data_IF_953130031389
#
_entry.id   IF_953130031389
#
_cell.length_a   1.000
_cell.length_b   1.000
_cell.length_c   1.000
_cell.angle_alpha   90.00
_cell.angle_beta   90.00
_cell.angle_gamma   90.00
#
_symmetry.space_group_name_H-M   'P 1'
#
loop_
_entity.id
_entity.type
_entity.pdbx_description
1 polymer ?
#
# COMPACT_ATOMS: atom_id res chain seq x y z
N UNK A 1 -0.77 20.91 5.81
CA UNK A 1 -0.80 22.30 6.51
C UNK A 1 -1.26 23.70 6.16
N UNK A 2 -0.79 23.75 5.10
CA UNK A 2 -1.83 25.28 4.50
C UNK A 2 -3.48 25.21 4.38
N UNK A 3 -3.59 24.07 3.68
CA UNK A 3 -5.38 23.44 4.02
C UNK A 3 -6.15 23.31 5.46
N UNK A 4 -5.05 23.17 6.33
CA UNK A 4 -5.58 23.00 7.59
C UNK A 4 -5.43 24.33 8.50
N UNK A 5 -4.88 24.83 7.27
CA UNK A 5 -4.94 26.62 7.98
C UNK A 5 -3.48 27.35 9.14
N UNK A 6 -2.51 26.28 8.97
CA UNK A 6 -1.53 26.44 9.49
C UNK A 6 -0.61 27.63 9.30
N UNK A 7 -0.08 28.26 10.35
CA UNK A 7 0.58 29.60 9.92
C UNK A 7 2.10 29.88 9.71
N UNK A 8 2.83 28.91 10.27
CA UNK A 8 3.73 28.85 10.43
C UNK A 8 5.01 28.31 9.48
N UNK A 9 6.32 29.04 9.59
CA UNK A 9 7.08 28.90 8.18
C UNK A 9 7.46 27.15 8.42
N UNK A 10 7.59 26.85 7.02
CA UNK A 10 8.14 25.25 7.53
C UNK A 10 9.63 25.44 6.87
N UNK A 11 10.38 23.90 7.46
CA UNK A 11 11.86 24.08 7.61
C UNK A 11 11.99 22.50 6.48
N UNK A 12 12.27 22.04 6.09
CA UNK A 12 12.88 20.79 5.45
C UNK A 12 14.27 20.84 5.52
N UNK A 13 14.59 19.71 6.25
CA UNK A 13 16.21 19.74 6.33
C UNK A 13 16.29 18.18 5.50
N UNK A 14 17.12 17.91 4.55
CA UNK A 14 18.09 17.72 3.80
C UNK A 14 19.22 16.69 4.22
N UNK A 15 19.67 15.48 4.20
CA UNK A 15 20.07 14.65 4.78
C UNK A 15 21.32 14.07 3.34
N UNK A 16 21.09 14.40 2.01
CA UNK A 16 21.45 14.34 0.74
C UNK A 16 21.26 15.18 -0.21
N UNK A 17 21.80 15.69 -1.28
CA UNK A 17 21.74 15.87 -2.03
C UNK A 17 20.31 16.05 -2.91
N UNK A 18 19.85 16.29 -2.78
CA UNK A 18 18.01 16.03 -3.78
C UNK A 18 17.99 16.74 -4.84
N UNK A 19 17.71 16.06 -6.22
CA UNK A 19 17.91 16.27 -7.48
C UNK A 19 17.02 17.65 -7.48
N UNK A 20 17.40 18.54 -8.23
CA UNK A 20 17.26 20.07 -8.84
C UNK A 20 15.93 20.19 -8.68
N UNK A 21 14.73 19.21 -9.79
CA UNK A 21 13.27 19.39 -9.35
C UNK A 21 12.31 19.25 -7.89
N UNK A 22 13.02 18.33 -6.99
CA UNK A 22 12.65 18.40 -5.87
C UNK A 22 13.04 19.46 -4.92
N UNK A 23 14.20 19.86 -5.14
CA UNK A 23 14.72 21.37 -4.20
C UNK A 23 13.47 22.76 -4.96
N UNK A 24 13.64 22.66 -5.51
CA UNK A 24 12.88 23.57 -6.86
C UNK A 24 11.28 23.45 -6.43
N UNK A 25 10.52 22.84 -6.31
CA UNK A 25 9.03 21.93 -6.01
C UNK A 25 9.41 22.19 -4.27
N UNK A 26 9.75 21.74 -3.70
CA UNK A 26 9.64 22.34 -2.31
C UNK A 26 10.04 24.47 -2.29
N UNK A 27 10.69 24.93 -2.61
CA UNK A 27 10.99 25.82 -3.04
C UNK A 27 9.35 26.76 -3.21
N UNK A 28 8.74 26.19 -4.40
CA UNK A 28 7.84 26.60 -4.60
C UNK A 28 6.64 26.60 -3.81
N UNK A 29 6.94 25.81 -3.02
CA UNK A 29 5.69 25.37 -1.94
C UNK A 29 6.02 25.96 -0.63
N UNK A 30 6.96 26.97 -0.44
CA UNK A 30 7.06 27.81 0.33
C UNK A 30 8.15 27.28 1.83
N UNK A 31 8.93 26.16 1.46
CA UNK A 31 9.31 25.16 2.15
C UNK A 31 11.30 26.34 2.49
N UNK A 32 11.54 26.33 3.29
CA UNK A 32 12.98 26.39 3.58
C UNK A 32 13.71 25.12 3.67
N UNK A 33 14.42 25.29 2.67
CA UNK A 33 15.27 24.20 2.33
C UNK A 33 16.70 24.11 2.77
N UNK A 34 16.88 23.48 3.99
CA UNK A 34 18.11 23.28 4.61
C UNK A 34 19.18 21.65 4.20
N UNK A 35 20.26 22.14 3.78
CA UNK A 35 21.27 20.57 3.31
C UNK A 35 21.91 20.86 5.13
N UNK A 36 21.58 19.60 5.70
CA UNK A 36 22.33 19.16 7.13
C UNK A 36 23.05 17.69 6.53
N UNK A 37 24.28 17.79 7.14
CA UNK A 37 25.21 16.72 7.39
C UNK A 37 24.48 15.22 7.96
N UNK A 38 24.66 14.11 7.33
CA UNK A 38 24.07 13.12 8.12
C UNK A 38 24.66 13.01 9.28
N UNK A 39 23.87 12.62 10.23
CA UNK A 39 24.31 12.34 11.45
C UNK A 39 24.32 10.36 11.74
N UNK A 40 25.18 9.95 12.00
CA UNK A 40 25.70 8.67 12.22
C UNK A 40 25.11 7.94 13.29
N UNK A 41 24.52 7.05 13.52
CA UNK A 41 23.37 6.15 14.60
C UNK A 41 24.89 5.29 15.23
N UNK A 42 25.28 6.14 16.75
CA UNK A 42 26.13 5.19 17.25
C UNK A 42 25.76 4.12 17.73
N UNK A 43 24.16 3.60 17.62
CA UNK A 43 23.53 1.95 17.99
C UNK A 43 23.70 0.97 16.89
N UNK A 44 24.17 1.52 15.31
CA UNK A 44 24.37 1.21 14.03
C UNK A 44 24.93 -0.25 14.21
N UNK A 45 24.98 -0.94 15.00
CA UNK A 45 25.84 -2.70 15.38
C UNK A 45 25.53 -3.57 14.21
N UNK A 46 23.79 -3.66 13.98
CA UNK A 46 23.51 -4.97 12.94
C UNK A 46 22.75 -4.52 12.00
N UNK A 47 22.72 -3.12 11.19
CA UNK A 47 22.22 -2.70 9.75
C UNK A 47 20.70 -2.89 9.30
N UNK A 48 20.06 -2.53 10.40
CA UNK A 48 18.40 -2.33 10.30
C UNK A 48 18.59 -1.20 10.07
N UNK A 49 16.98 -1.06 9.29
CA UNK A 49 16.24 0.44 9.01
C UNK A 49 15.92 1.92 10.23
N UNK A 50 16.93 1.36 11.52
CA UNK A 50 17.24 2.75 12.15
C UNK A 50 18.34 3.41 12.11
N UNK A 51 19.33 2.84 10.96
CA UNK A 51 20.31 3.56 11.14
C UNK A 51 20.68 4.87 10.59
N UNK A 52 19.31 5.59 9.71
CA UNK A 52 19.72 7.01 9.25
C UNK A 52 18.32 7.86 10.08
N UNK A 53 17.91 7.16 11.30
CA UNK A 53 17.42 8.10 12.13
C UNK A 53 17.45 9.51 13.16
N UNK A 54 19.22 9.05 13.31
CA UNK A 54 19.75 10.10 14.03
C UNK A 54 19.86 11.53 13.31
N UNK A 55 19.55 11.53 12.32
CA UNK A 55 19.66 13.05 11.93
C UNK A 55 18.63 13.76 11.65
N UNK A 56 17.45 13.52 12.58
CA UNK A 56 16.33 13.98 12.92
C UNK A 56 16.54 14.77 14.46
N UNK A 57 18.17 14.49 14.92
CA UNK A 57 18.10 15.42 16.27
C UNK A 57 18.39 17.13 15.59
N UNK A 58 18.87 17.29 14.46
CA UNK A 58 19.18 18.51 13.77
C UNK A 58 17.70 19.24 13.62
N UNK A 59 16.71 18.43 14.32
CA UNK A 59 15.65 20.19 15.03
C UNK A 59 16.09 20.16 16.19
N UNK A 60 16.60 19.79 17.21
CA UNK A 60 16.75 20.50 18.58
C UNK A 60 17.74 21.34 17.84
N UNK A 61 18.65 21.81 16.75
CA UNK A 61 19.55 22.73 16.67
C UNK A 61 19.00 23.75 15.61
N UNK A 62 17.82 24.11 15.22
CA UNK A 62 17.31 24.90 14.59
C UNK A 62 16.93 26.36 15.48
N UNK A 63 18.00 27.04 16.32
CA UNK A 63 17.91 27.97 17.04
C UNK A 63 17.47 29.35 16.76
N UNK A 64 17.23 29.58 15.50
CA UNK A 64 16.74 30.62 14.70
C UNK A 64 15.23 30.50 14.99
N UNK A 65 14.69 30.15 15.56
CA UNK A 65 13.30 29.17 16.10
C UNK A 65 13.31 29.25 17.38
N UNK A 66 11.58 30.00 18.03
CA UNK A 66 11.58 29.78 19.50
C UNK A 66 10.83 28.04 19.79
N UNK A 67 10.49 28.13 18.99
CA UNK A 67 9.90 26.88 18.83
C UNK A 67 9.38 26.09 17.86
N UNK A 68 10.04 24.76 18.29
CA UNK A 68 9.98 23.57 16.89
C UNK A 68 8.85 23.09 16.85
N UNK A 69 7.72 22.37 15.73
CA UNK A 69 7.09 21.53 15.75
C UNK A 69 7.66 20.46 14.97
N UNK A 70 8.33 19.49 15.30
CA UNK A 70 9.23 18.66 14.55
C UNK A 70 8.22 17.50 13.68
N UNK A 71 7.65 17.29 12.57
CA UNK A 71 6.70 15.98 12.33
C UNK A 71 7.85 15.62 11.37
N UNK A 72 8.04 14.18 11.28
CA UNK A 72 8.10 13.45 9.97
C UNK A 72 7.28 13.04 8.69
N UNK A 73 8.47 13.02 7.61
CA UNK A 73 7.97 13.29 6.73
C UNK A 73 6.65 12.03 6.09
N UNK A 74 6.36 11.11 6.35
CA UNK A 74 4.78 10.31 6.30
C UNK A 74 4.00 10.62 7.14
N UNK A 75 4.00 12.08 7.73
CA UNK A 75 2.40 12.06 8.03
C UNK A 75 1.88 13.31 7.31
N UNK A 76 0.50 13.21 7.14
CA UNK A 76 -0.50 14.52 7.12
C UNK A 76 -1.05 15.55 7.90
N UNK A 77 -0.71 16.63 7.87
CA UNK A 77 -1.55 17.32 8.42
C UNK A 77 -3.54 17.34 7.94
N UNK A 78 -3.98 17.47 9.14
CA UNK A 78 -6.02 17.01 9.14
C UNK A 78 -6.47 18.70 9.33
N UNK A 79 -5.97 19.10 10.35
CA UNK A 79 -6.51 20.01 11.01
C UNK A 79 -5.41 20.76 11.28
N UNK A 80 -5.83 22.40 11.95
CA UNK A 80 -4.98 23.24 12.92
C UNK A 80 -4.08 22.64 13.63
N UNK A 81 -3.47 22.97 13.66
CA UNK A 81 -1.93 22.11 15.24
C UNK A 81 -1.25 23.77 15.43
N UNK A 82 -1.67 24.64 15.47
CA UNK A 82 -0.93 25.83 15.88
C UNK A 82 -0.77 25.53 17.41
N UNK A 83 -1.78 25.10 17.97
CA UNK A 83 -2.73 24.79 19.27
C UNK A 83 -0.78 24.08 20.04
N UNK A 84 -0.12 23.24 19.28
CA UNK A 84 0.93 22.47 19.89
C UNK A 84 1.89 23.72 20.52
N UNK A 85 2.52 24.76 19.18
CA UNK A 85 3.42 25.54 19.75
C UNK A 85 3.47 25.92 21.04
N UNK A 86 2.22 26.36 22.12
CA UNK A 86 1.84 26.65 23.31
C UNK A 86 1.94 25.79 24.29
N UNK A 87 3.30 24.74 23.83
CA UNK A 87 3.52 23.56 24.55
C UNK A 87 4.60 23.89 25.20
N UNK A 88 4.96 23.37 26.30
CA UNK A 88 6.19 23.38 27.25
C UNK A 88 7.51 23.59 26.45
N UNK A 89 8.68 23.87 27.40
CA UNK A 89 9.73 23.41 26.53
C UNK A 89 10.09 22.03 25.87
N UNK A 90 9.31 20.98 25.97
CA UNK A 90 9.48 19.72 24.88
C UNK A 90 8.52 19.27 25.09
N UNK A 91 7.80 18.53 23.87
CA UNK A 91 6.51 17.74 24.53
C UNK A 91 6.36 16.58 23.38
N UNK A 92 5.69 15.51 23.36
CA UNK A 92 5.90 14.63 22.45
C UNK A 92 4.89 13.24 22.67
N UNK A 93 4.19 13.39 21.35
CA UNK A 93 2.63 12.31 21.48
C UNK A 93 2.94 10.83 21.95
N UNK A 94 1.90 10.53 23.14
CA UNK A 94 1.96 9.32 23.90
C UNK A 94 1.81 8.43 22.61
N UNK A 95 2.30 7.04 22.24
CA UNK A 95 1.95 5.86 21.77
C UNK A 95 1.70 4.71 22.08
N UNK A 96 0.44 4.13 21.79
CA UNK A 96 0.30 3.05 22.38
C UNK A 96 0.66 1.28 22.04
N UNK A 97 1.18 2.28 20.25
CA UNK A 97 2.30 0.87 19.96
C UNK A 97 3.66 0.66 20.64
N UNK A 98 3.91 1.61 21.46
CA UNK A 98 5.14 1.22 22.06
C UNK A 98 5.08 0.67 23.84
N UNK A 99 5.50 -0.36 23.94
CA UNK A 99 4.96 -0.66 25.25
C UNK A 99 5.99 0.03 26.46
N UNK A 100 4.95 0.20 27.82
CA UNK A 100 5.23 0.60 29.01
C UNK A 100 5.42 2.15 28.77
N UNK A 101 4.07 2.94 27.82
CA UNK A 101 3.97 4.58 28.16
C UNK A 101 4.90 5.06 27.44
N UNK A 102 5.71 4.42 26.67
CA UNK A 102 6.89 5.32 25.80
C UNK A 102 6.08 6.11 24.46
N UNK A 103 6.95 7.53 24.57
CA UNK A 103 6.27 8.26 23.32
C UNK A 103 6.56 8.34 21.79
N UNK A 104 5.90 8.65 20.79
CA UNK A 104 6.41 8.50 19.29
C UNK A 104 7.20 9.62 19.13
N UNK A 105 8.58 9.95 18.42
CA UNK A 105 9.06 10.97 17.90
C UNK A 105 9.19 11.18 16.69
N UNK A 106 8.45 10.44 16.22
CA UNK A 106 7.90 11.23 14.98
C UNK A 106 7.05 12.57 15.18
N UNK A 107 6.72 12.80 16.26
CA UNK A 107 6.09 13.99 16.18
C UNK A 107 5.89 14.85 17.76
N UNK A 108 6.91 16.00 17.76
CA UNK A 108 7.27 16.57 18.91
C UNK A 108 7.67 18.19 18.81
N UNK A 109 7.06 18.54 19.91
CA UNK A 109 7.33 20.15 20.39
C UNK A 109 8.90 20.41 20.80
N UNK A 110 9.73 21.14 20.35
CA UNK A 110 11.01 21.21 20.47
C UNK A 110 11.20 22.82 21.09
N UNK A 111 11.99 23.42 21.94
CA UNK A 111 12.39 24.25 22.02
C UNK A 111 14.38 24.36 21.47
N UNK A 112 14.67 24.95 20.76
CA UNK A 112 15.81 24.40 19.98
C UNK A 112 16.93 25.11 20.99
N UNK A 113 17.94 24.15 21.02
CA UNK A 113 19.27 25.14 21.98
C UNK A 113 19.90 23.95 21.31
N UNK A 114 21.59 24.80 21.02
CA UNK A 114 22.79 24.06 20.42
C UNK A 114 23.24 23.31 21.34
N UNK A 115 23.56 24.31 22.74
CA UNK A 115 24.32 23.32 23.97
C UNK A 115 23.54 21.57 23.89
N UNK A 116 21.94 21.82 23.93
CA UNK A 116 21.04 20.68 24.45
C UNK A 116 21.57 19.73 23.81
N UNK A 117 21.83 20.12 22.36
CA UNK A 117 22.01 19.30 20.76
C UNK A 117 23.04 18.50 21.04
N UNK A 118 23.99 19.29 20.87
CA UNK A 118 25.35 18.66 21.58
C UNK A 118 25.40 17.94 22.58
N UNK A 119 24.95 18.37 23.66
CA UNK A 119 24.46 17.14 24.91
C UNK A 119 23.93 15.74 24.25
N UNK A 120 22.46 16.02 23.36
CA UNK A 120 22.06 14.70 22.99
C UNK A 120 22.92 13.97 22.56
N UNK A 121 23.93 14.64 21.42
CA UNK A 121 24.80 13.93 20.78
C UNK A 121 25.87 13.05 21.53
N UNK A 122 26.77 14.11 22.10
CA UNK A 122 27.54 13.32 23.12
C UNK A 122 27.31 12.22 24.22
N UNK A 123 25.35 12.37 24.81
CA UNK A 123 25.10 11.25 25.93
C UNK A 123 25.26 10.17 24.70
N UNK A 124 24.71 9.66 23.22
CA UNK A 124 24.58 8.66 22.35
C UNK A 124 26.06 8.37 22.20
N UNK A 125 26.87 9.25 22.03
CA UNK A 125 28.15 8.62 21.47
C UNK A 125 28.98 7.80 22.47
N UNK A 126 29.34 8.31 23.83
CA UNK A 126 29.30 7.94 24.89
C UNK A 126 28.80 6.97 25.39
N UNK A 127 27.41 6.38 24.95
CA UNK A 127 26.53 5.26 25.40
C UNK A 127 25.84 5.40 26.83
N UNK A 128 25.65 6.65 27.64
CA UNK A 128 25.11 6.80 28.50
C UNK A 128 23.54 6.52 28.66
N UNK A 129 23.09 6.77 27.63
CA UNK A 129 21.45 6.08 27.18
C UNK A 129 21.61 4.95 26.04
N UNK A 130 20.75 3.93 26.23
CA UNK A 130 20.29 2.82 25.17
C UNK A 130 19.38 3.20 24.48
N UNK A 131 19.93 2.07 23.43
CA UNK A 131 18.05 2.44 22.61
C UNK A 131 17.41 1.15 22.47
N UNK A 132 16.51 1.12 22.99
CA UNK A 132 15.40 -0.19 23.15
C UNK A 132 15.24 -0.54 21.21
N UNK A 133 15.15 0.13 20.76
CA UNK A 133 14.85 -0.06 19.12
C UNK A 133 16.22 -0.01 18.44
N UNK A 134 17.11 0.34 18.71
CA UNK A 134 18.24 1.03 18.41
C UNK A 134 18.36 2.06 17.10
N UNK A 135 17.70 2.78 17.79
CA UNK A 135 16.63 4.07 16.57
C UNK A 135 17.35 5.36 17.52
N UNK A 136 17.05 6.96 16.85
CA UNK A 136 16.35 7.85 17.41
C UNK A 136 15.40 7.95 18.62
N UNK A 137 14.29 7.19 18.04
CA UNK A 137 13.28 6.97 18.84
C UNK A 137 13.36 6.15 20.80
N UNK A 138 14.52 5.22 20.47
CA UNK A 138 14.36 4.33 21.21
C UNK A 138 15.73 5.17 22.78
N UNK A 139 16.62 5.77 21.70
CA UNK A 139 17.42 6.86 22.53
C UNK A 139 16.81 7.76 23.23
N UNK A 140 15.61 8.80 22.85
CA UNK A 140 15.38 10.09 23.35
C UNK A 140 14.01 9.52 24.31
N UNK A 141 13.71 8.24 24.32
CA UNK A 141 12.97 7.91 25.23
C UNK A 141 13.13 7.47 26.40
N UNK A 142 14.75 6.81 26.29
CA UNK A 142 15.36 7.19 27.77
C UNK A 142 16.15 8.25 28.31
N UNK A 143 16.65 9.28 26.60
CA UNK A 143 17.39 10.75 27.68
C UNK A 143 16.50 11.61 27.65
N UNK A 144 14.88 11.86 26.95
CA UNK A 144 14.30 12.98 27.40
C UNK A 144 13.79 13.05 28.84
N UNK A 145 13.39 12.05 29.71
CA UNK A 145 12.90 11.80 31.10
C UNK A 145 13.81 12.56 31.74
N UNK A 146 14.73 12.34 31.65
CA UNK A 146 16.10 12.30 32.40
C UNK A 146 16.50 13.70 32.20
N UNK A 147 16.58 14.25 30.79
CA UNK A 147 16.86 15.88 31.02
C UNK A 147 15.34 16.66 31.46
N UNK A 148 14.21 15.83 31.20
CA UNK A 148 13.06 16.42 31.79
C UNK A 148 13.08 16.73 33.55
N UNK A 149 13.67 16.03 33.97
CA UNK A 149 13.12 15.54 35.81
C UNK A 149 15.00 16.28 36.73
N UNK A 150 15.70 16.95 35.65
CA UNK A 150 16.97 17.45 35.86
C UNK A 150 18.32 15.85 36.36
N UNK A 151 17.91 14.62 35.92
CA UNK A 151 18.40 13.49 36.28
C UNK A 151 17.38 12.25 37.33
N UNK A 152 16.62 13.04 37.94
CA UNK A 152 15.44 12.29 38.70
C UNK A 152 14.81 10.95 38.25
N UNK A 153 14.69 10.94 37.29
CA UNK A 153 13.32 10.17 36.48
C UNK A 153 14.57 9.23 35.35
N UNK A 154 14.55 7.88 35.03
CA UNK A 154 15.15 7.65 33.69
C UNK A 154 14.14 6.53 32.94
N UNK A 155 12.87 6.73 33.08
CA UNK A 155 11.79 6.51 32.21
C UNK A 155 11.19 7.52 31.90
N UNK A 156 10.31 7.00 30.31
CA UNK A 156 8.83 8.01 30.82
C UNK A 156 7.71 7.21 30.83
N UNK A 157 7.99 6.54 31.52
CA UNK A 157 6.54 6.08 32.28
C UNK A 157 6.66 6.71 33.65
N UNK A 158 7.68 6.36 34.34
CA UNK A 158 7.98 7.12 35.62
C UNK A 158 7.67 8.45 35.65
N UNK A 159 8.36 9.04 34.55
CA UNK A 159 8.08 10.92 33.92
C UNK A 159 6.29 11.04 34.20
N UNK A 160 5.69 10.14 33.41
CA UNK A 160 4.13 10.57 32.53
C UNK A 160 3.56 10.26 34.09
N UNK A 161 4.08 9.48 34.91
CA UNK A 161 3.86 9.22 36.29
C UNK A 161 3.73 9.96 36.97
N UNK A 162 4.86 10.72 37.71
CA UNK A 162 5.39 11.70 38.58
C UNK A 162 5.12 12.65 38.29
N UNK A 163 5.01 13.36 36.57
CA UNK A 163 4.94 14.96 36.58
C UNK A 163 3.92 15.75 36.89
N UNK A 164 2.61 14.95 38.17
CA UNK A 164 1.92 15.94 38.36
C UNK A 164 2.15 17.40 39.34
N UNK A 165 1.04 17.79 39.65
CA UNK A 165 1.39 18.72 40.61
C UNK A 165 2.47 18.88 41.82
N UNK A 166 3.34 17.66 42.31
CA UNK A 166 4.13 17.10 43.38
C UNK A 166 5.42 16.84 42.30
N UNK A 167 5.46 16.74 41.25
CA UNK A 167 7.26 17.08 40.79
C UNK A 167 7.45 18.33 40.81
N UNK A 168 8.55 18.07 41.75
CA UNK A 168 9.58 19.34 42.53
C UNK A 168 9.75 20.49 41.05
N UNK A 169 11.02 21.10 41.31
CA UNK A 169 10.82 21.80 40.00
C UNK A 169 11.73 21.19 38.53
N UNK A 170 11.03 20.74 37.62
CA UNK A 170 10.88 19.79 36.83
C UNK A 170 11.26 21.04 35.61
N UNK A 171 11.79 20.86 34.19
CA UNK A 171 11.22 21.39 32.77
C UNK A 171 10.07 21.06 32.80
N UNK A 172 9.27 22.03 31.85
CA UNK A 172 8.02 22.19 31.32
C UNK A 172 7.79 21.14 30.17
N UNK A 173 8.01 19.52 30.30
CA UNK A 173 7.78 18.55 29.70
C UNK A 173 6.74 18.07 29.77
N UNK A 174 6.04 18.00 28.66
CA UNK A 174 4.64 17.28 28.74
C UNK A 174 4.31 16.37 27.36
N UNK A 175 3.90 15.13 28.06
CA UNK A 175 3.21 14.28 26.94
C UNK A 175 1.72 14.42 25.86
N UNK A 176 1.83 14.65 25.06
CA UNK A 176 0.96 15.10 24.21
C UNK A 176 -0.27 13.69 24.39
N UNK A 177 -1.29 14.18 24.13
CA UNK A 177 -2.76 12.70 23.91
C UNK A 177 -2.42 11.88 22.82
N UNK A 178 -2.59 11.27 22.53
CA UNK A 178 -2.48 9.88 21.40
C UNK A 178 -3.55 10.66 19.85
N UNK A 179 -3.99 11.24 20.08
CA UNK A 179 -4.97 12.08 18.87
C UNK A 179 -3.87 12.57 17.97
N UNK A 180 -2.50 13.50 18.63
CA UNK A 180 -1.87 13.50 17.60
C UNK A 180 -0.86 12.94 16.91
N UNK A 181 -0.84 11.78 17.73
CA UNK A 181 0.14 10.50 16.74
C UNK A 181 -0.68 9.03 16.66
N UNK A 182 -2.48 9.10 16.50
CA UNK A 182 -3.13 8.36 16.10
C UNK A 182 -2.72 7.74 15.23
N UNK A 183 -2.38 6.33 15.12
CA UNK A 183 -2.77 5.32 14.02
C UNK A 183 -3.95 6.14 13.70
N UNK A 184 -4.10 5.97 11.83
CA UNK A 184 -5.42 5.67 11.25
C UNK A 184 -6.32 4.17 11.76
N UNK A 185 -5.09 3.48 12.25
CA UNK A 185 -5.47 1.75 12.34
C UNK A 185 -5.97 1.37 13.71
N UNK A 186 -5.90 1.77 14.53
CA UNK A 186 -6.27 1.64 16.05
C UNK A 186 -7.65 1.81 16.95
N UNK A 187 -8.01 1.10 17.30
CA UNK A 187 -8.45 0.33 18.42
C UNK A 187 -10.17 0.37 18.29
N UNK A 188 -10.96 -0.98 18.65
CA UNK A 188 -12.06 -1.11 18.91
C UNK A 188 -12.38 -0.97 20.30
N UNK A 189 -11.49 -0.50 21.03
CA UNK A 189 -11.96 -0.16 22.67
C UNK A 189 -11.45 1.28 23.06
N UNK A 190 -11.70 1.93 22.17
CA UNK A 190 -11.39 3.49 22.85
C UNK A 190 -11.98 4.17 22.92
N UNK A 191 -11.32 4.89 24.19
CA UNK A 191 -13.06 6.08 25.54
C UNK A 191 -13.26 7.10 24.84
N UNK A 192 -12.19 7.35 23.42
CA UNK A 192 -12.12 8.77 22.43
C UNK A 192 -13.81 8.24 21.49
N UNK A 193 -13.46 6.87 21.27
CA UNK A 193 -14.63 6.60 20.11
C UNK A 193 -16.33 6.23 21.03
N UNK A 194 -15.73 5.66 22.68
CA UNK A 194 -16.89 5.87 23.29
C UNK A 194 -17.52 7.27 23.50
N UNK A 195 -16.71 8.24 22.94
CA UNK A 195 -17.24 9.78 22.99
C UNK A 195 -17.48 10.37 22.02
N UNK A 196 -17.72 9.78 20.67
CA UNK A 196 -18.20 10.69 19.30
C UNK A 196 -17.36 11.73 19.07
N UNK A 197 -16.31 11.69 19.41
CA UNK A 197 -15.81 12.63 18.39
C UNK A 197 -15.41 12.55 17.38
N UNK A 198 -15.97 13.31 16.33
CA UNK A 198 -16.18 13.54 15.10
C UNK A 198 -14.65 13.08 14.83
N UNK A 199 -14.49 12.36 12.91
CA UNK A 199 -12.81 12.29 12.31
C UNK A 199 -12.05 13.65 12.03
N UNK A 200 -12.83 14.83 12.41
CA UNK A 200 -12.64 16.16 12.70
C UNK A 200 -11.25 16.14 13.96
N UNK A 201 -11.25 15.39 14.84
CA UNK A 201 -10.47 14.61 16.16
C UNK A 201 -9.12 14.66 15.77
N UNK A 202 -8.39 13.90 14.86
CA UNK A 202 -7.31 13.37 14.15
C UNK A 202 -6.84 14.21 13.90
N UNK A 203 -5.48 15.21 14.33
CA UNK A 203 -4.82 16.40 13.67
C UNK A 203 -3.82 15.43 12.20
N UNK A 204 -3.49 14.59 12.88
CA UNK A 204 -2.69 13.76 11.59
C UNK A 204 -3.03 12.34 11.17
N UNK A 205 -2.61 12.02 10.00
CA UNK A 205 -2.74 10.65 9.58
C UNK A 205 -1.25 9.98 9.41
N UNK A 206 -0.78 9.15 10.45
CA UNK A 206 0.46 8.59 9.96
C UNK A 206 0.40 7.10 9.77
N UNK A 207 0.64 6.84 8.69
CA UNK A 207 0.73 5.22 8.19
C UNK A 207 2.34 4.52 8.97
N UNK A 208 2.18 4.09 10.46
CA UNK A 208 3.27 3.55 11.27
C UNK A 208 4.37 2.43 10.86
N UNK A 209 2.99 1.82 10.11
CA UNK A 209 3.77 -0.12 9.53
C UNK A 209 4.11 0.29 8.13
N UNK A 210 5.56 0.20 8.49
CA UNK A 210 7.10 0.30 7.78
C UNK A 210 6.03 -0.41 6.60
N UNK A 211 5.93 -1.40 6.00
CA UNK A 211 5.55 -2.20 5.22
C UNK A 211 4.55 -1.83 4.07
N UNK A 212 3.65 -1.17 5.15
CA UNK A 212 2.51 -0.17 4.02
C UNK A 212 2.53 1.25 3.97
N UNK A 213 2.46 1.40 3.03
CA UNK A 213 3.07 2.89 2.73
C UNK A 213 1.99 3.56 1.49
N UNK A 214 1.77 4.89 1.78
CA UNK A 214 0.48 5.25 1.00
C UNK A 214 0.93 5.79 -0.76
N UNK A 215 2.71 6.03 -0.91
CA UNK A 215 3.02 5.93 -1.99
C UNK A 215 3.16 4.93 -2.66
N UNK A 216 2.98 3.77 -1.98
CA UNK A 216 2.52 2.33 -2.49
C UNK A 216 1.73 2.13 -3.57
N UNK A 217 1.18 1.35 -4.64
CA UNK A 217 -0.49 1.80 -5.49
C UNK A 217 -0.97 0.53 -4.72
N UNK A 218 -0.45 -0.87 -4.35
CA UNK A 218 -1.18 -1.80 -3.96
C UNK A 218 -1.45 -2.20 -2.49
N UNK A 219 -1.24 -0.90 -1.87
CA UNK A 219 -1.57 -1.10 -0.59
C UNK A 219 -3.19 -0.37 -0.56
N UNK A 220 -3.52 0.41 -1.47
CA UNK A 220 -4.40 0.97 -1.30
C UNK A 220 -5.90 0.35 -1.03
N UNK A 221 -6.17 -1.41 -1.51
CA UNK A 221 -6.92 -2.00 -1.28
C UNK A 221 -7.53 -2.27 0.16
N UNK A 222 -6.19 -2.08 0.72
CA UNK A 222 -6.23 -2.34 2.72
C UNK A 222 -5.95 -1.05 3.35
N UNK A 223 -6.11 -0.03 2.76
CA UNK A 223 -6.10 1.23 3.91
C UNK A 223 -6.85 2.23 3.12
N UNK A 224 -8.03 2.22 3.39
CA UNK A 224 -9.01 3.83 3.01
C UNK A 224 -8.84 5.03 3.31
N UNK A 225 -7.34 4.95 4.57
CA UNK A 225 -6.81 6.46 4.47
C UNK A 225 -6.17 6.47 3.29
N UNK A 226 -5.12 5.58 2.78
CA UNK A 226 -4.11 5.66 1.65
C UNK A 226 -5.39 7.07 0.53
N UNK A 227 -6.35 7.24 0.50
CA UNK A 227 -6.79 7.91 -0.68
C UNK A 227 -7.15 9.45 0.01
N UNK A 228 -6.55 9.73 1.35
CA UNK A 228 -6.32 11.18 1.51
C UNK A 228 -5.20 11.65 1.25
N UNK A 229 -3.94 10.60 1.01
CA UNK A 229 -2.83 11.03 0.40
C UNK A 229 -2.95 10.85 -0.71
N UNK A 230 -3.31 9.84 -1.81
CA UNK A 230 -3.58 10.32 -3.23
C UNK A 230 -4.24 11.90 -3.48
N UNK A 231 -5.19 12.51 -2.46
CA UNK A 231 -5.43 13.45 -2.81
C UNK A 231 -5.06 14.79 -3.11
N UNK A 232 -3.70 14.79 -1.97
CA UNK A 232 -2.73 15.39 -1.88
C UNK A 232 -1.49 14.97 -3.39
N UNK A 233 -1.42 13.67 -3.44
CA UNK A 233 -0.27 13.09 -4.11
C UNK A 233 -0.79 14.19 -5.75
N UNK A 234 -1.96 13.80 -6.12
CA UNK A 234 -2.86 14.63 -7.29
C UNK A 234 -1.94 16.14 -7.40
N UNK A 235 -1.82 17.15 -6.75
CA UNK A 235 -1.42 18.47 -6.51
C UNK A 235 0.42 18.40 -6.80
N UNK A 236 0.77 17.11 -6.58
CA UNK A 236 2.17 17.32 -6.91
C UNK A 236 2.34 17.68 -8.10
N UNK A 237 3.15 18.47 -8.26
CA UNK A 237 3.84 19.03 -9.56
C UNK A 237 4.11 17.92 -10.75
N UNK A 238 4.07 17.70 -12.04
CA UNK A 238 4.31 16.71 -12.94
C UNK A 238 3.50 15.31 -12.58
N UNK A 239 2.48 14.87 -11.43
CA UNK A 239 2.28 13.42 -11.14
C UNK A 239 0.91 13.89 -12.41
N UNK A 240 -0.20 14.80 -12.97
CA UNK A 240 -0.96 14.90 -14.10
C UNK A 240 0.17 14.50 -15.00
N UNK A 241 0.92 14.61 -15.90
CA UNK A 241 1.29 14.24 -16.88
C UNK A 241 1.85 12.60 -16.84
N UNK A 242 2.64 12.01 -15.22
CA UNK A 242 2.73 10.97 -15.37
C UNK A 242 1.24 10.11 -15.12
N UNK A 243 0.27 10.62 -14.85
CA UNK A 243 -0.99 9.52 -14.93
C UNK A 243 -1.45 9.21 -16.41
N UNK A 244 -1.13 10.74 -17.34
CA UNK A 244 -1.68 10.41 -18.40
C UNK A 244 -1.13 8.93 -19.03
N UNK A 245 0.49 9.15 -18.88
CA UNK A 245 1.33 8.53 -19.42
C UNK A 245 1.06 6.90 -19.08
N UNK A 246 0.98 6.86 -17.99
CA UNK A 246 0.34 5.41 -17.34
C UNK A 246 -0.85 5.01 -18.18
N UNK A 247 -2.17 5.92 -18.28
CA UNK A 247 -3.24 5.39 -18.69
C UNK A 247 -2.82 5.48 -19.93
N UNK A 248 -2.20 5.92 -20.51
CA UNK A 248 -2.02 5.62 -22.23
C UNK A 248 -1.24 4.44 -22.41
N UNK A 249 0.22 4.24 -21.66
CA UNK A 249 0.68 2.60 -21.33
C UNK A 249 0.22 1.40 -21.25
N UNK A 250 -0.82 1.80 -19.87
CA UNK A 250 -1.36 0.49 -19.37
C UNK A 250 -2.33 0.37 -19.79
N UNK A 251 -3.49 0.99 -19.98
CA UNK A 251 -5.01 1.09 -21.03
C UNK A 251 -5.11 1.17 -22.21
N UNK A 252 -4.71 2.58 -22.87
CA UNK A 252 -5.23 2.91 -24.32
C UNK A 252 -4.57 1.51 -24.93
N UNK A 253 -3.10 1.53 -24.82
CA UNK A 253 -2.22 0.99 -26.24
C UNK A 253 -2.53 -0.60 -25.94
N UNK A 254 -2.75 -1.23 -24.13
CA UNK A 254 -3.30 -2.78 -24.47
C UNK A 254 -4.31 -3.39 -24.89
N UNK A 255 -5.12 -2.01 -24.76
CA UNK A 255 -6.68 -2.34 -25.59
C UNK A 255 -7.08 -2.31 -27.01
N UNK A 256 -5.61 -1.20 -27.36
CA UNK A 256 -5.81 -0.57 -29.00
C UNK A 256 -4.55 -2.29 -29.74
N UNK A 257 -4.21 -2.89 -29.18
CA UNK A 257 -3.01 -4.00 -29.68
C UNK A 257 -4.46 -5.51 -29.11
N UNK A 258 -5.13 -5.21 -28.23
CA UNK A 258 -6.24 -6.50 -28.66
C UNK A 258 -7.26 -6.26 -29.41
N UNK A 259 -7.86 -4.96 -29.92
CA UNK A 259 -8.54 -4.40 -30.62
C UNK A 259 -8.06 -5.10 -32.36
N UNK A 260 -6.57 -4.68 -32.40
CA UNK A 260 -5.89 -4.60 -33.53
C UNK A 260 -5.81 -5.97 -33.68
N UNK A 261 -5.30 -6.95 -32.46
CA UNK A 261 -5.52 -8.33 -32.90
C UNK A 261 -6.96 -8.95 -33.06
N UNK A 262 -8.20 -8.93 -32.70
CA UNK A 262 -9.58 -8.95 -33.52
C UNK A 262 -9.43 -8.86 -34.75
N UNK A 263 -9.23 -7.90 -35.23
CA UNK A 263 -8.92 -7.41 -36.98
C UNK A 263 -7.99 -8.22 -37.50
N UNK A 264 -7.23 -9.12 -36.54
CA UNK A 264 -6.30 -9.94 -37.71
C UNK A 264 -4.70 -9.28 -38.05
N UNK A 265 -4.78 -8.31 -37.56
CA UNK A 265 -3.70 -7.93 -37.55
C UNK A 265 -2.67 -8.36 -36.42
N UNK A 266 -1.39 -8.66 -37.19
CA UNK A 266 -0.61 -9.69 -36.12
C UNK A 266 0.97 -8.15 -34.98
N UNK A 267 -0.18 -7.98 -33.88
CA UNK A 267 0.49 -6.78 -33.15
C UNK A 267 1.67 -7.42 -32.75
N UNK A 268 2.17 -8.69 -33.03
CA UNK A 268 4.07 -9.50 -32.07
C UNK A 268 3.87 -10.20 -33.54
N UNK A 269 5.03 -9.77 -34.40
CA UNK A 269 5.84 -11.17 -34.67
C UNK A 269 6.42 -12.06 -34.00
N UNK A 270 5.54 -12.95 -33.16
CA UNK A 270 6.32 -13.87 -32.72
C UNK A 270 7.40 -14.93 -33.72
N UNK A 271 8.76 -14.83 -33.87
CA UNK A 271 9.26 -15.37 -34.70
C UNK A 271 9.37 -16.82 -33.96
N UNK A 272 9.01 -17.81 -34.54
CA UNK A 272 8.51 -19.17 -34.43
C UNK A 272 9.09 -19.58 -34.14
N UNK A 273 9.42 -19.90 -32.68
CA UNK A 273 10.69 -20.71 -31.86
C UNK A 273 10.13 -22.24 -31.41
N UNK A 274 9.46 -23.06 -32.50
CA UNK A 274 10.17 -24.04 -32.63
C UNK A 274 9.42 -24.74 -34.00
N UNK A 275 10.51 -24.57 -35.15
CA UNK A 275 10.81 -25.79 -36.04
C UNK A 275 10.78 -27.27 -35.71
N UNK A 276 9.58 -27.69 -34.77
CA UNK A 276 10.17 -28.89 -34.33
C UNK A 276 8.29 -29.37 -35.54
N UNK A 277 8.31 -29.79 -36.49
CA UNK A 277 7.07 -30.44 -37.08
C UNK A 277 6.86 -31.54 -36.43
N UNK A 278 5.95 -31.57 -35.60
CA UNK A 278 5.98 -33.38 -34.94
C UNK A 278 4.75 -33.60 -35.90
N UNK A 279 5.10 -34.72 -36.15
CA UNK A 279 4.51 -35.66 -37.11
C UNK A 279 2.75 -35.79 -36.69
N UNK A 280 1.81 -36.20 -37.78
CA UNK A 280 0.42 -36.49 -37.34
C UNK A 280 0.32 -37.62 -36.68
N UNK A 281 0.41 -37.65 -35.41
CA UNK A 281 -0.08 -39.12 -34.98
C UNK A 281 -0.93 -39.05 -33.56
N UNK A 282 -2.82 -39.52 -34.37
CA UNK A 282 -3.69 -39.77 -33.13
C UNK A 282 -4.08 -38.84 -32.17
N UNK A 283 -5.71 -38.10 -32.37
CA UNK A 283 -6.28 -37.59 -31.52
C UNK A 283 -6.03 -38.29 -30.05
N UNK A 284 -5.78 -37.28 -29.15
CA UNK A 284 -5.57 -37.55 -27.83
C UNK A 284 -7.32 -38.10 -27.51
N UNK A 285 -7.27 -39.14 -27.04
CA UNK A 285 -8.26 -39.65 -25.85
C UNK A 285 -8.55 -38.28 -24.94
N UNK A 286 -10.21 -38.10 -25.24
CA UNK A 286 -11.18 -37.21 -24.63
C UNK A 286 -11.24 -37.35 -22.80
N UNK A 287 -9.86 -37.67 -22.24
CA UNK A 287 -9.91 -37.84 -21.21
C UNK A 287 -9.44 -37.32 -20.05
N UNK A 288 -9.78 -37.64 -18.49
CA UNK A 288 -9.48 -36.51 -17.24
C UNK A 288 -8.24 -36.24 -17.63
N UNK A 289 -7.37 -36.59 -18.16
CA UNK A 289 -5.82 -36.61 -17.85
C UNK A 289 -5.14 -35.24 -18.71
N UNK A 290 -5.76 -35.02 -20.28
CA UNK A 290 -5.92 -34.38 -21.08
C UNK A 290 -6.85 -33.25 -20.82
N UNK A 291 -7.79 -32.79 -19.79
CA UNK A 291 -8.67 -32.04 -19.55
C UNK A 291 -7.27 -31.20 -18.07
N UNK A 292 -7.13 -32.27 -16.96
CA UNK A 292 -6.16 -31.30 -15.85
C UNK A 292 -5.12 -30.66 -16.55
N UNK A 293 -4.48 -31.40 -17.54
CA UNK A 293 -3.40 -31.02 -18.25
C UNK A 293 -3.20 -29.32 -18.22
N UNK A 294 -4.77 -29.00 -19.64
CA UNK A 294 -4.99 -27.87 -20.00
C UNK A 294 -5.18 -26.95 -18.69
N UNK A 295 -6.40 -27.37 -18.00
CA UNK A 295 -6.64 -26.68 -16.74
C UNK A 295 -5.31 -26.24 -16.17
N UNK A 296 -4.31 -26.56 -15.71
CA UNK A 296 -2.92 -26.71 -14.70
C UNK A 296 -2.18 -25.49 -15.95
N UNK A 297 -2.55 -25.33 -17.52
CA UNK A 297 -1.64 -24.55 -18.41
C UNK A 297 -2.60 -22.76 -17.89
N UNK A 298 -3.95 -23.29 -17.76
CA UNK A 298 -4.68 -21.75 -17.75
C UNK A 298 -4.30 -21.28 -16.66
N UNK A 299 -4.16 -22.12 -15.37
CA UNK A 299 -4.05 -21.89 -13.80
C UNK A 299 -2.60 -20.94 -13.63
N UNK A 300 -1.00 -21.42 -14.51
CA UNK A 300 0.19 -20.84 -14.43
C UNK A 300 -0.77 -19.86 -15.53
N UNK A 301 -0.81 -19.61 -16.62
CA UNK A 301 -1.52 -18.21 -17.23
C UNK A 301 -1.57 -17.12 -16.63
N UNK A 302 -2.58 -17.46 -15.78
CA UNK A 302 -3.49 -16.49 -15.36
C UNK A 302 -2.30 -15.81 -13.84
N UNK A 303 -1.67 -16.79 -13.00
CA UNK A 303 -1.30 -16.48 -11.72
C UNK A 303 0.31 -15.55 -12.74
N UNK A 304 1.04 -16.43 -13.47
CA UNK A 304 1.84 -15.27 -13.99
C UNK A 304 1.86 -14.20 -14.84
N UNK A 305 0.37 -14.20 -15.68
CA UNK A 305 -0.07 -12.70 -15.89
C UNK A 305 -0.29 -11.68 -14.95
N UNK A 306 -0.72 -12.18 -13.67
CA UNK A 306 -0.71 -11.03 -12.47
C UNK A 306 0.67 -10.91 -12.05
N UNK A 307 1.82 -11.93 -12.10
CA UNK A 307 2.55 -11.07 -10.92
C UNK A 307 3.76 -10.80 -12.23
N UNK A 308 3.58 -10.86 -13.36
CA UNK A 308 4.58 -10.23 -14.40
C UNK A 308 3.84 -8.55 -14.81
N UNK A 309 2.40 -8.70 -14.41
CA UNK A 309 1.55 -7.31 -14.79
C UNK A 309 1.86 -6.57 -13.28
N UNK A 310 2.22 -7.30 -12.42
CA UNK A 310 2.34 -7.02 -10.98
C UNK A 310 4.04 -5.96 -11.11
N UNK A 311 4.92 -7.01 -11.25
CA UNK A 311 6.44 -6.22 -11.50
C UNK A 311 6.22 -5.22 -12.51
N UNK A 312 5.76 -5.12 -13.39
CA UNK A 312 5.76 -4.41 -15.00
C UNK A 312 5.30 -3.08 -14.45
N UNK A 313 4.49 -2.87 -13.52
CA UNK A 313 4.81 -1.47 -13.02
C UNK A 313 4.88 -0.77 -11.74
N UNK A 314 5.69 0.53 -12.15
CA UNK A 314 6.66 1.16 -10.96
C UNK A 314 5.69 0.86 -9.53
N UNK A 315 5.75 0.73 -8.30
CA UNK A 315 5.55 0.69 -7.28
C UNK A 315 4.68 2.23 -6.64
N UNK A 316 5.49 3.07 -6.95
CA UNK A 316 5.22 4.78 -7.33
C UNK A 316 4.60 5.40 -7.89
N UNK A 317 3.36 4.69 -8.65
CA UNK A 317 2.42 5.08 -9.48
C UNK A 317 1.26 5.54 -8.65
N UNK A 318 0.25 6.65 -9.48
CA UNK A 318 -1.17 7.04 -9.04
C UNK A 318 -1.80 5.68 -8.85
N UNK A 319 -2.49 5.20 -7.83
CA UNK A 319 -2.95 4.01 -7.24
C UNK A 319 -3.71 3.71 -8.50
N UNK A 320 -5.05 4.51 -8.50
CA UNK A 320 -6.13 4.77 -9.32
C UNK A 320 -5.33 3.90 -10.89
N UNK A 321 -4.40 4.95 -11.62
CA UNK A 321 -4.17 4.46 -12.92
C UNK A 321 -3.18 3.27 -12.88
N UNK A 322 -3.00 2.86 -11.96
CA UNK A 322 -1.82 1.40 -11.56
C UNK A 322 -2.89 0.22 -11.62
N UNK A 323 -4.18 0.53 -10.54
CA UNK A 323 -5.41 -0.75 -10.76
C UNK A 323 -5.29 -0.93 -11.87
N UNK A 324 -6.37 0.14 -12.74
CA UNK A 324 -7.04 0.21 -13.59
C UNK A 324 -5.97 -0.28 -14.73
N UNK A 325 -5.16 -0.31 -15.14
CA UNK A 325 -3.76 -0.59 -16.00
C UNK A 325 -3.15 -1.85 -15.57
N UNK A 326 -3.73 -2.25 -14.46
CA UNK A 326 -3.20 -3.63 -13.64
C UNK A 326 -4.15 -4.66 -14.50
N UNK A 327 -5.68 -4.52 -13.95
CA UNK A 327 -7.03 -5.36 -14.96
C UNK A 327 -6.92 -5.02 -16.21
N UNK A 328 -6.62 -3.91 -17.21
CA UNK A 328 -6.26 -4.09 -18.19
C UNK A 328 -5.26 -4.93 -18.74
N UNK A 329 -4.10 -4.75 -18.76
CA UNK A 329 -3.02 -5.35 -18.64
C UNK A 329 -3.31 -6.60 -18.80
N UNK A 330 -3.57 -7.18 -17.60
CA UNK A 330 -3.30 -8.53 -17.43
C UNK A 330 -4.72 -9.11 -18.29
N UNK A 331 -5.97 -8.46 -18.33
CA UNK A 331 -6.83 -8.92 -19.42
C UNK A 331 -6.59 -9.15 -20.63
N UNK A 332 -5.96 -8.17 -21.36
CA UNK A 332 -4.90 -7.88 -22.69
C UNK A 332 -4.03 -9.33 -22.60
N UNK A 333 -3.22 -9.43 -21.71
CA UNK A 333 -2.33 -10.28 -21.77
C UNK A 333 -2.72 -11.58 -21.82
N UNK A 334 -4.00 -12.41 -20.77
CA UNK A 334 -5.09 -13.27 -20.88
C UNK A 334 -5.19 -13.27 -22.24
N UNK A 335 -6.17 -12.81 -22.80
CA UNK A 335 -6.69 -12.80 -24.17
C UNK A 335 -5.81 -13.07 -25.20
N UNK A 336 -4.31 -12.25 -25.34
CA UNK A 336 -3.65 -12.88 -26.31
C UNK A 336 -2.69 -13.76 -25.77
N UNK A 337 -2.64 -14.49 -24.96
CA UNK A 337 -2.10 -15.54 -24.25
C UNK A 337 -2.93 -17.12 -24.80
N UNK A 338 -4.18 -17.01 -24.09
CA UNK A 338 -4.85 -18.03 -23.91
C UNK A 338 -4.92 -18.92 -25.33
N UNK A 339 -5.45 -18.53 -26.66
CA UNK A 339 -5.39 -19.24 -27.41
C UNK A 339 -3.76 -20.13 -28.16
N UNK A 340 -2.93 -19.20 -27.55
CA UNK A 340 -0.99 -19.57 -27.80
C UNK A 340 -1.00 -20.81 -27.19
N UNK A 341 -1.48 -20.74 -25.66
CA UNK A 341 -1.13 -21.88 -24.91
C UNK A 341 -2.15 -23.31 -24.98
N UNK A 342 -3.21 -22.57 -25.28
CA UNK A 342 -4.59 -24.06 -25.51
C UNK A 342 -4.18 -24.70 -26.95
N UNK A 343 -3.67 -24.16 -28.21
CA UNK A 343 -4.02 -24.27 -29.49
C UNK A 343 -2.48 -24.51 -30.20
N UNK A 344 -2.53 -25.62 -30.86
CA UNK A 344 -1.15 -26.25 -31.07
C UNK A 344 -1.63 -25.62 -32.95
N UNK A 345 -1.80 -24.71 -33.41
CA UNK A 345 -1.58 -24.22 -34.75
C UNK A 345 -2.00 -22.97 -35.01
N UNK A 346 -2.71 -22.39 -36.32
CA UNK A 346 -2.76 -20.77 -36.29
C UNK A 346 -3.79 -20.28 -35.55
N UNK A 347 -3.06 -19.02 -34.42
CA UNK A 347 -3.68 -18.85 -33.70
C UNK A 347 -4.95 -17.61 -33.95
N UNK A 348 -5.91 -17.72 -33.89
CA UNK A 348 -7.27 -16.91 -34.23
C UNK A 348 -7.88 -16.11 -33.06
N UNK A 349 -7.65 -14.57 -33.00
CA UNK A 349 -7.83 -13.83 -31.75
C UNK A 349 -9.19 -13.60 -32.06
N UNK A 350 -10.35 -14.28 -31.71
CA UNK A 350 -12.01 -13.77 -31.48
C UNK A 350 -12.05 -12.63 -30.23
N UNK A 351 -12.83 -11.86 -31.30
CA UNK A 351 -13.62 -10.60 -30.02
C UNK A 351 -14.01 -11.57 -28.55
N UNK A 352 -14.63 -12.60 -29.03
CA UNK A 352 -15.29 -13.25 -27.47
C UNK A 352 -13.70 -14.12 -26.73
N UNK A 353 -12.75 -14.49 -27.41
CA UNK A 353 -11.75 -14.82 -26.45
C UNK A 353 -10.93 -13.70 -25.68
N UNK A 354 -10.84 -12.38 -26.50
CA UNK A 354 -10.25 -10.81 -25.97
C UNK A 354 -11.09 -10.65 -24.47
N UNK A 355 -12.40 -10.48 -24.67
CA UNK A 355 -13.58 -10.71 -23.68
C UNK A 355 -13.32 -11.33 -22.54
N UNK A 356 -13.32 -12.30 -22.79
CA UNK A 356 -12.65 -13.50 -21.65
C UNK A 356 -11.72 -12.93 -20.96
N UNK A 357 -10.87 -13.05 -21.49
CA UNK A 357 -9.56 -11.94 -20.80
C UNK A 357 -9.61 -11.11 -20.13
N UNK A 358 -10.80 -9.90 -20.67
CA UNK A 358 -10.88 -8.79 -19.96
C UNK A 358 -12.02 -9.28 -18.53
N UNK A 359 -12.87 -9.93 -18.56
CA UNK A 359 -13.85 -10.90 -17.90
C UNK A 359 -13.55 -11.13 -16.71
N UNK A 360 -11.91 -12.34 -16.95
CA UNK A 360 -11.43 -12.81 -15.69
C UNK A 360 -10.73 -11.28 -15.26
N UNK A 361 -9.91 -10.59 -15.61
CA UNK A 361 -9.20 -9.55 -14.94
C UNK A 361 -10.27 -8.44 -14.30
N UNK A 362 -11.88 -8.45 -14.86
CA UNK A 362 -12.77 -8.04 -13.68
C UNK A 362 -13.36 -8.55 -12.54
N UNK A 363 -12.97 -9.80 -12.44
CA UNK A 363 -13.28 -11.23 -11.51
C UNK A 363 -12.24 -11.05 -10.26
N UNK A 364 -11.01 -10.64 -10.97
CA UNK A 364 -9.61 -9.86 -9.75
C UNK A 364 -10.21 -8.79 -9.19
N UNK A 365 -10.49 -7.97 -9.67
CA UNK A 365 -10.66 -6.81 -9.28
C UNK A 365 -12.07 -6.87 -8.68
N UNK A 366 -12.96 -7.24 -8.53
CA UNK A 366 -13.89 -7.84 -7.71
C UNK A 366 -13.36 -8.43 -6.59
N UNK A 367 -12.93 -9.33 -6.81
CA UNK A 367 -12.07 -9.91 -5.59
C UNK A 367 -11.11 -8.93 -4.62
N UNK A 368 -10.40 -7.91 -4.98
CA UNK A 368 -9.83 -6.96 -4.49
C UNK A 368 -10.71 -6.13 -4.13
N UNK A 369 -11.13 -5.28 -4.55
CA UNK A 369 -12.46 -4.09 -3.91
C UNK A 369 -13.96 -4.55 -3.33
N UNK A 370 -14.34 -5.63 -3.79
CA UNK A 370 -15.81 -5.93 -3.55
C UNK A 370 -15.61 -5.72 -1.82
N UNK A 371 -14.54 -6.49 -1.12
CA UNK A 371 -14.36 -6.40 0.67
C UNK A 371 -14.29 -4.67 0.78
N UNK A 372 -13.72 -4.26 0.20
CA UNK A 372 -14.12 -2.42 -0.06
C UNK A 372 -15.32 -2.04 -0.12
N UNK A 373 -16.17 -2.30 -0.84
CA UNK A 373 -17.42 -2.06 -1.41
C UNK A 373 -18.58 -1.98 -0.56
N UNK A 374 -18.32 -3.10 0.43
CA UNK A 374 -19.27 -4.08 1.54
C UNK A 374 -18.60 -3.22 2.88
N UNK A 375 -17.64 -2.60 2.90
CA UNK A 375 -16.95 -1.54 3.84
C UNK A 375 -16.36 -2.93 4.94
N UNK A 376 -16.14 -3.69 4.55
CA UNK A 376 -14.87 -4.38 4.61
C UNK A 376 -13.49 -3.59 4.45
N UNK A 377 -14.04 -2.42 5.40
CA UNK A 377 -12.35 -1.53 5.92
C UNK A 377 -11.58 -2.36 6.71
N UNK A 378 -10.62 -2.65 5.68
CA UNK A 378 -9.83 -3.03 7.04
C UNK A 378 -8.82 -2.89 8.16
N UNK A 379 -9.14 -1.25 7.49
CA UNK A 379 -8.37 -0.36 8.85
C UNK A 379 -8.90 0.65 8.52
N UNK A 380 -9.76 1.47 9.64
CA UNK A 380 -9.79 2.79 9.51
C UNK A 380 -11.21 3.71 9.35
N UNK A 381 -12.11 4.19 9.83
CA UNK A 381 -13.31 5.06 10.53
C UNK A 381 -14.71 4.03 10.04
N UNK A 382 -15.32 4.44 10.59
CA UNK A 382 -17.05 3.58 11.03
C UNK A 382 -17.86 4.37 10.54
N UNK A 383 -18.40 4.21 9.63
CA UNK A 383 -19.52 4.38 9.01
C UNK A 383 -19.77 3.02 8.10
N UNK A 384 -18.83 2.10 8.19
CA UNK A 384 -19.35 0.67 8.28
C UNK A 384 -19.10 -0.36 9.02
N UNK A 385 -20.16 -1.12 9.45
CA UNK A 385 -20.16 -2.36 10.25
C UNK A 385 -18.30 -3.15 9.80
N UNK A 386 -17.79 -3.26 10.30
CA UNK A 386 -16.74 -4.53 10.00
C UNK A 386 -17.35 -5.38 10.72
N UNK A 387 -17.13 -6.67 10.36
CA UNK A 387 -17.84 -8.21 10.54
C UNK A 387 -16.55 -8.33 12.44
N UNK A 388 -15.29 -7.75 12.59
CA UNK A 388 -15.22 -7.99 13.53
C UNK A 388 -16.19 -7.33 15.03
N UNK A 389 -16.60 -6.33 14.32
CA UNK A 389 -17.68 -5.43 15.36
C UNK A 389 -18.35 -6.71 16.61
N UNK A 390 -18.13 -6.49 18.24
CA UNK A 390 -18.71 -7.67 18.72
C UNK A 390 -20.24 -6.97 19.01
N UNK A 391 -20.73 -5.81 18.15
CA UNK A 391 -21.80 -5.66 17.91
C UNK A 391 -23.00 -5.97 16.82
N UNK A 392 -22.09 -6.35 15.95
CA UNK A 392 -22.35 -6.76 14.70
C UNK A 392 -23.21 -8.08 15.29
N UNK A 393 -24.48 -8.02 16.09
CA UNK A 393 -25.46 -9.40 15.77
C UNK A 393 -26.37 -9.48 15.09
N UNK A 394 -25.75 -9.53 13.47
CA UNK A 394 -27.00 -9.46 12.86
C UNK A 394 -26.96 -11.03 12.27
N UNK A 395 -26.08 -11.76 12.05
CA UNK A 395 -26.08 -13.41 11.89
C UNK A 395 -25.33 -13.95 12.60
N UNK A 396 -25.38 -15.65 12.55
CA UNK A 396 -25.24 -16.63 13.36
C UNK A 396 -23.46 -17.16 12.75
N UNK A 397 -23.42 -16.92 11.62
CA UNK A 397 -22.01 -16.90 11.21
C UNK A 397 -21.11 -16.45 11.06
N UNK A 398 -20.74 -14.75 11.46
CA UNK A 398 -19.81 -14.02 11.94
C UNK A 398 -19.85 -14.44 13.32
N UNK A 399 -20.98 -14.69 14.18
CA UNK A 399 -20.76 -14.93 15.95
C UNK A 399 -19.66 -16.38 15.93
N UNK A 400 -19.85 -17.59 14.92
CA UNK A 400 -19.18 -18.41 15.55
C UNK A 400 -18.40 -18.36 14.68
N UNK A 401 -17.58 -17.77 13.49
CA UNK A 401 -16.76 -17.66 13.34
C UNK A 401 -15.34 -16.42 14.08
N UNK A 402 -15.94 -15.53 14.84
CA UNK A 402 -15.09 -14.68 15.37
C UNK A 402 -14.88 -15.62 16.83
N UNK A 403 -15.89 -16.17 17.37
CA UNK A 403 -15.66 -17.07 18.75
C UNK A 403 -14.56 -18.54 18.07
N UNK A 404 -14.51 -18.69 17.00
CA UNK A 404 -13.53 -20.28 16.84
C UNK A 404 -12.10 -19.78 15.76
N UNK A 405 -12.08 -19.07 15.34
CA UNK A 405 -11.17 -18.64 14.38
C UNK A 405 -10.07 -16.99 14.65
N UNK A 406 -10.47 -16.76 15.57
CA UNK A 406 -9.61 -15.27 15.78
C UNK A 406 -10.10 -14.22 14.57
N UNK A 407 -9.98 -12.68 14.80
CA UNK A 407 -10.69 -11.83 13.49
C UNK A 407 -9.10 -11.70 12.58
N UNK A 408 -8.41 -12.16 12.80
CA UNK A 408 -7.49 -12.66 11.76
C UNK A 408 -7.17 -13.38 11.08
N UNK A 409 -7.76 -15.03 11.36
CA UNK A 409 -7.79 -15.61 10.75
C UNK A 409 -8.63 -15.90 9.72
N UNK A 410 -10.28 -15.67 10.93
CA UNK A 410 -11.10 -15.80 9.97
C UNK A 410 -10.91 -14.52 8.39
N UNK A 411 -10.34 -13.82 8.35
CA UNK A 411 -10.15 -12.81 7.53
C UNK A 411 -9.39 -13.52 6.24
N UNK A 412 -8.12 -14.18 6.99
CA UNK A 412 -7.22 -15.26 6.05
C UNK A 412 -7.77 -15.99 5.25
N UNK A 413 -8.83 -16.23 6.21
CA UNK A 413 -9.59 -17.80 5.20
C UNK A 413 -10.58 -17.28 4.70
N UNK A 414 -11.57 -16.44 4.62
CA UNK A 414 -11.87 -15.32 3.32
C UNK A 414 -10.88 -15.07 2.37
N UNK A 415 -10.27 -14.61 2.60
CA UNK A 415 -9.15 -13.91 1.84
C UNK A 415 -8.98 -15.31 0.61
N UNK A 416 -8.41 -16.67 1.42
CA UNK A 416 -8.24 -17.64 0.63
C UNK A 416 -9.08 -17.95 -0.30
N UNK A 417 -10.68 -18.46 0.31
CA UNK A 417 -11.83 -18.33 -0.64
C UNK A 417 -12.06 -17.56 -1.41
N UNK A 418 -12.08 -16.32 -1.09
CA UNK A 418 -12.22 -15.31 -2.77
C UNK A 418 -11.52 -15.35 -3.81
N UNK A 419 -10.32 -15.63 -3.55
CA UNK A 419 -8.42 -15.76 -4.19
C UNK A 419 -9.06 -17.01 -4.76
N UNK A 420 -9.24 -18.09 -4.15
CA UNK A 420 -9.68 -19.30 -5.03
C UNK A 420 -10.72 -19.33 -5.89
N UNK A 421 -12.17 -18.79 -5.41
CA UNK A 421 -13.34 -18.84 -6.29
C UNK A 421 -13.09 -17.87 -7.34
N UNK A 422 -12.61 -16.90 -7.24
CA UNK A 422 -11.95 -15.82 -8.21
C UNK A 422 -11.49 -16.75 -9.23
N UNK A 423 -10.33 -17.00 -8.96
CA UNK A 423 -9.16 -17.99 -9.75
C UNK A 423 -10.13 -19.26 -10.57
N UNK A 424 -10.59 -20.07 -9.76
CA UNK A 424 -12.46 -21.14 -10.69
C UNK A 424 -12.59 -20.19 -11.44
N UNK A 425 -13.25 -19.02 -11.48
CA UNK A 425 -14.38 -18.44 -12.30
C UNK A 425 -13.20 -17.94 -13.52
N UNK A 426 -12.18 -17.06 -13.17
CA UNK A 426 -11.05 -16.93 -14.24
C UNK A 426 -11.13 -18.17 -15.18
N UNK A 427 -10.67 -19.26 -14.79
CA UNK A 427 -10.52 -20.15 -15.37
C UNK A 427 -11.75 -21.44 -16.59
N UNK A 428 -12.82 -20.69 -15.97
CA UNK A 428 -13.93 -20.93 -16.84
C UNK A 428 -14.38 -20.27 -17.80
N UNK A 429 -14.49 -18.99 -17.83
CA UNK A 429 -14.01 -18.38 -18.73
C UNK A 429 -13.45 -18.24 -19.81
N UNK A 430 -11.90 -18.51 -19.45
CA UNK A 430 -10.44 -18.55 -20.68
C UNK A 430 -10.60 -20.39 -21.11
N UNK A 431 -11.57 -20.90 -20.74
CA UNK A 431 -11.83 -22.49 -21.29
C UNK A 431 -13.20 -22.13 -22.16
N UNK A 432 -14.37 -21.37 -21.91
CA UNK A 432 -15.66 -20.90 -22.26
C UNK A 432 -14.89 -20.16 -23.85
N UNK A 433 -13.91 -19.15 -23.68
CA UNK A 433 -13.53 -18.51 -24.30
C UNK A 433 -13.07 -19.20 -25.61
N UNK A 434 -12.65 -20.49 -25.77
CA UNK A 434 -11.54 -20.95 -26.90
C UNK A 434 -12.63 -22.51 -26.90
N UNK A 435 -13.71 -22.82 -26.28
CA UNK A 435 -14.30 -23.97 -26.69
C UNK A 435 -15.03 -24.24 -27.94
N UNK A 436 -15.28 -22.97 -28.66
CA UNK A 436 -16.70 -23.06 -29.50
C UNK A 436 -16.36 -22.97 -30.76
N UNK A 437 -15.24 -23.19 -31.13
CA UNK A 437 -14.67 -22.70 -32.39
C UNK A 437 -14.71 -24.42 -33.02
N UNK A 438 -14.78 -25.86 -32.13
CA UNK A 438 -14.46 -27.00 -32.69
C UNK A 438 -15.91 -27.50 -32.86
N UNK A 439 -16.90 -26.96 -32.85
CA UNK A 439 -17.95 -27.49 -33.49
C UNK A 439 -19.17 -27.18 -34.52
N UNK A 440 -18.26 -26.47 -35.11
CA UNK A 440 -18.87 -25.60 -36.67
C UNK A 440 -18.21 -26.15 -37.93
N UNK A 441 -17.60 -27.03 -37.77
CA UNK A 441 -16.62 -28.33 -38.66
C UNK A 441 -17.69 -29.37 -39.49
N UNK A 442 -18.30 -29.88 -38.88
CA UNK A 442 -19.17 -31.15 -39.19
C UNK A 442 -20.63 -30.79 -39.68
N UNK A 443 -21.06 -30.31 -40.41
CA UNK A 443 -22.39 -29.88 -40.63
C UNK A 443 -22.48 -30.22 -42.44
N UNK A 444 -21.34 -29.74 -43.13
CA UNK A 444 -21.47 -30.05 -44.55
C UNK A 444 -20.69 -31.49 -45.27
N UNK A 445 -21.31 -32.74 -45.31
CA UNK A 445 -20.95 -33.60 -45.72
C UNK A 445 -21.77 -34.78 -46.39
N UNK A 446 -23.47 -33.98 -45.75
CA UNK A 446 -24.53 -35.30 -46.77
C UNK A 446 -25.16 -34.34 -47.61
N UNK A 447 -25.32 -34.54 -48.86
CA UNK A 447 -26.30 -33.98 -50.12
C UNK A 447 -25.84 -34.26 -51.30
N UNK A 448 -25.36 -35.60 -51.23
CA UNK A 448 -25.63 -36.03 -53.31
C UNK A 448 -25.12 -37.28 -53.39
N UNK A 449 -25.85 -37.95 -53.41
CA UNK A 449 -25.74 -39.96 -54.18
C UNK A 449 -26.31 -39.76 -54.75
N UNK A 450 -27.11 -39.60 -55.90
CA UNK A 450 -28.47 -39.90 -57.27
C UNK A 450 -26.94 -40.14 -58.36
N UNK A 451 -27.35 -41.31 -58.92
CA UNK A 451 -27.26 -41.73 -60.18
C UNK A 451 -25.93 -41.36 -61.19
N UNK A 452 -25.54 -42.89 -61.05
CA UNK A 452 -24.87 -43.14 -62.59
C UNK A 452 -23.76 -44.11 -62.29
N UNK A 453 -23.99 -45.55 -62.54
CA UNK A 453 -23.92 -46.43 -63.92
C UNK A 453 -23.53 -48.00 -63.68
N UNK A 454 -24.68 -48.52 -64.76
CA UNK A 454 -24.86 -49.72 -65.20
C UNK A 454 -23.43 -50.22 -66.32
N UNK A 455 -23.67 -51.07 -66.40
CA UNK A 455 -22.68 -52.10 -67.52
C UNK A 455 -20.91 -51.87 -67.40
N UNK A 456 -20.44 -52.99 -67.26
CA UNK A 456 -20.20 -54.32 -67.18
C UNK A 456 -19.96 -55.86 -66.88
#
# INVERSE_FOLDING_TARGET
>A
MDEAGCKHPRVIMLTFDAPATVRRQLSQERWDVRDVPRLPSPYDDKGEMTRQTFSMLWAFNQTDFKRVLYIDSDFIVVNNVDELFTCGVWCAAYSNRERGGRFNAGLQVITPSSEFFEKLLSDAVSGQFTSYNRGVQGFLNEAMPHWCSFGAVRSWVEFTRRAGPDSGNWRECTALEETYNRLAVDEVYDPVLKTQKPANAIHFNHPVFWAVKPWVWYWYPLLPTNWLWRKHRAEVQGEGARRVLIAVLGVLAPVVVSFAAVLGLRPFSVASCSKHVVASSQEPERGRRFRLAQWAKLVLLSVFASVAVFFALPSNVDALMAWVSYFTLKGCALGMMTPQVLQRGRVRWTLRVVLCGYLCAAVEALGIYLPQSMGFNWVSNTRVNSFCDKRAGANWFALWAYRNLECHATMIVLFAMIIVAGLCCQLILLQIGVSRVTTTGTSESKGTSEDSKKSR
#
